data_IF_946485421632
#
_entry.id   IF_946485421632
#
_cell.length_a   1.000
_cell.length_b   1.000
_cell.length_c   1.000
_cell.angle_alpha   90.00
_cell.angle_beta   90.00
_cell.angle_gamma   90.00
#
_symmetry.space_group_name_H-M   'P 1'
#
loop_
_entity.id
_entity.type
_entity.pdbx_description
1 polymer ?
#
# COMPACT_ATOMS: atom_id res chain seq x y z
N UNK A 1 -21.09 5.86 -19.04
CA UNK A 1 -21.04 5.68 -20.65
C UNK A 1 -21.82 4.14 -21.13
N UNK A 2 -22.88 4.75 -21.82
CA UNK A 2 -24.34 3.90 -21.37
C UNK A 2 -24.79 3.92 -20.50
N UNK A 3 -25.50 3.25 -19.70
CA UNK A 3 -25.91 2.98 -18.39
C UNK A 3 -25.23 2.50 -17.05
N UNK A 4 -24.10 2.59 -17.26
CA UNK A 4 -22.90 1.86 -16.44
C UNK A 4 -22.65 3.08 -15.49
N UNK A 5 -22.87 3.19 -14.79
CA UNK A 5 -22.44 3.83 -13.11
C UNK A 5 -20.88 3.41 -13.19
N UNK A 6 -19.95 4.16 -13.04
CA UNK A 6 -18.49 3.97 -12.68
C UNK A 6 -18.26 4.94 -11.31
N UNK A 7 -17.65 4.36 -10.11
CA UNK A 7 -17.19 4.81 -8.95
C UNK A 7 -15.98 5.16 -8.71
N UNK A 8 -14.74 5.51 -8.28
CA UNK A 8 -12.79 5.43 -7.89
C UNK A 8 -13.22 6.68 -6.89
N UNK A 9 -11.91 6.11 -6.29
CA UNK A 9 -11.39 7.30 -4.84
C UNK A 9 -10.11 7.73 -5.82
N UNK A 10 -10.36 9.42 -5.21
CA UNK A 10 -9.14 10.25 -5.80
C UNK A 10 -8.74 10.42 -4.28
N UNK A 11 -7.47 10.29 -4.72
CA UNK A 11 -6.48 10.88 -3.71
C UNK A 11 -5.74 12.18 -4.13
N UNK A 12 -5.79 13.31 -3.90
CA UNK A 12 -5.36 14.75 -4.30
C UNK A 12 -3.37 14.38 -3.82
N UNK A 13 -2.97 14.35 -4.80
CA UNK A 13 -1.13 14.89 -4.66
C UNK A 13 -0.86 16.09 -4.13
N UNK A 14 0.25 16.47 -3.67
CA UNK A 14 0.92 17.89 -3.26
C UNK A 14 0.83 18.76 -3.98
N UNK A 15 0.86 18.52 -5.52
CA UNK A 15 0.51 20.07 -6.40
C UNK A 15 -0.96 19.99 -7.10
N UNK A 16 -1.70 18.99 -6.61
CA UNK A 16 -3.18 18.96 -6.94
C UNK A 16 -3.97 18.31 -7.67
N UNK A 17 -3.27 17.67 -8.60
CA UNK A 17 -3.44 16.40 -9.39
C UNK A 17 -3.96 15.51 -8.61
N UNK A 18 -4.69 14.54 -8.98
CA UNK A 18 -5.41 13.27 -8.76
C UNK A 18 -4.65 12.13 -9.10
N UNK A 19 -4.96 11.15 -8.38
CA UNK A 19 -4.85 9.66 -8.48
C UNK A 19 -6.30 9.12 -8.40
N UNK A 20 -6.52 8.64 -9.27
CA UNK A 20 -7.94 8.05 -8.92
C UNK A 20 -8.05 6.74 -9.11
N UNK A 21 -8.42 5.80 -8.52
CA UNK A 21 -8.69 4.31 -8.34
C UNK A 21 -10.03 3.81 -8.71
N UNK A 22 -10.35 3.41 -10.06
CA UNK A 22 -11.65 1.98 -9.49
C UNK A 22 -10.92 1.09 -10.06
N UNK A 23 -11.92 0.03 -9.94
CA UNK A 23 -11.72 -1.94 -9.63
C UNK A 23 -11.22 -2.12 -11.20
N UNK A 24 -11.27 -1.22 -12.53
CA UNK A 24 -11.01 -1.63 -13.48
C UNK A 24 -9.41 -1.01 -14.26
N UNK A 25 -9.73 0.68 -13.61
CA UNK A 25 -8.33 1.01 -13.94
C UNK A 25 -7.79 1.67 -13.04
N UNK A 26 -6.42 2.50 -13.02
CA UNK A 26 -5.92 3.66 -12.64
C UNK A 26 -5.89 4.91 -13.16
N UNK A 27 -6.07 6.01 -13.30
CA UNK A 27 -6.21 7.41 -13.41
C UNK A 27 -5.72 8.37 -13.13
N UNK A 28 -4.78 9.27 -13.73
CA UNK A 28 -4.28 10.20 -13.41
C UNK A 28 -5.16 12.32 -13.82
N UNK A 29 -5.20 12.66 -12.92
CA UNK A 29 -5.74 13.79 -13.48
C UNK A 29 -4.91 15.30 -12.78
N UNK A 30 -4.62 16.24 -13.70
CA UNK A 30 -3.67 16.93 -13.49
C UNK A 30 -2.29 16.66 -13.46
N UNK A 31 -1.55 17.34 -12.52
CA UNK A 31 -0.49 17.77 -12.24
C UNK A 31 0.06 16.04 -11.44
N UNK A 32 1.68 15.46 -12.22
CA UNK A 32 1.99 14.52 -10.88
C UNK A 32 3.02 14.81 -10.17
N UNK A 33 2.52 14.35 -8.56
CA UNK A 33 3.55 14.68 -7.43
C UNK A 33 3.57 13.51 -7.08
N UNK A 34 4.12 13.73 -5.59
CA UNK A 34 3.39 12.33 -4.49
C UNK A 34 2.15 12.63 -3.90
N UNK A 35 1.63 11.60 -3.33
CA UNK A 35 0.47 11.97 -2.22
C UNK A 35 0.30 11.62 -0.68
N UNK A 36 0.21 12.12 0.02
CA UNK A 36 0.17 12.43 1.30
C UNK A 36 -0.97 11.63 2.03
N UNK A 37 -1.16 10.69 3.12
CA UNK A 37 -2.07 10.28 3.90
C UNK A 37 -1.49 10.29 5.15
N UNK A 38 -2.37 10.04 5.66
CA UNK A 38 -2.34 10.13 7.93
C UNK A 38 -2.93 11.53 8.66
N UNK A 39 -2.18 11.56 9.42
CA UNK A 39 -2.36 12.68 10.11
C UNK A 39 -1.33 13.91 9.70
N UNK A 40 -1.78 15.54 10.16
CA UNK A 40 -1.02 16.25 10.18
C UNK A 40 1.02 16.06 10.50
N UNK A 41 2.03 16.85 9.99
CA UNK A 41 2.96 16.37 9.71
C UNK A 41 3.75 16.29 11.25
N UNK A 42 3.70 17.20 12.45
CA UNK A 42 3.92 17.49 13.68
C UNK A 42 3.69 15.76 14.25
N UNK A 43 3.03 14.85 14.02
CA UNK A 43 2.60 13.71 15.12
C UNK A 43 3.73 12.79 14.63
N UNK A 44 3.05 12.23 13.15
CA UNK A 44 3.87 11.46 12.48
C UNK A 44 5.92 10.84 12.72
N UNK A 45 6.17 10.13 13.43
CA UNK A 45 7.57 9.93 13.66
C UNK A 45 8.50 9.01 12.17
N UNK A 46 7.68 8.58 11.96
CA UNK A 46 7.42 7.14 11.10
C UNK A 46 7.30 7.56 8.99
N UNK A 47 8.27 6.84 8.18
CA UNK A 47 7.51 7.64 7.04
C UNK A 47 7.22 6.36 6.36
N UNK A 48 6.35 5.72 5.73
CA UNK A 48 6.03 4.81 4.88
C UNK A 48 5.90 5.49 3.50
N UNK A 49 7.17 4.77 2.45
CA UNK A 49 6.74 5.40 1.25
C UNK A 49 6.77 4.15 0.48
N UNK A 50 5.36 4.16 -0.43
CA UNK A 50 5.18 3.16 -1.54
C UNK A 50 4.86 3.38 -2.94
N UNK A 51 5.00 2.63 -3.93
CA UNK A 51 4.86 3.65 -5.49
C UNK A 51 3.95 3.84 -5.76
N UNK A 52 2.64 3.69 -5.42
CA UNK A 52 1.14 3.54 -5.73
C UNK A 52 0.05 3.80 -4.43
N UNK A 53 -0.92 4.54 -4.55
CA UNK A 53 -1.64 4.54 -3.38
C UNK A 53 -2.62 3.53 -2.60
N UNK A 54 -2.76 2.23 -3.81
CA UNK A 54 -3.67 0.85 -3.54
C UNK A 54 -2.41 0.24 -2.41
N UNK A 55 -0.87 0.66 -2.60
CA UNK A 55 0.06 0.16 -1.71
C UNK A 55 0.19 0.69 -0.31
N UNK A 56 -0.24 1.82 -0.30
CA UNK A 56 -0.70 2.93 0.73
C UNK A 56 -1.54 2.43 1.60
N UNK A 57 -2.82 1.74 1.04
CA UNK A 57 -3.79 1.31 1.53
C UNK A 57 -3.86 -0.06 2.32
N UNK A 58 -2.84 -0.59 1.66
CA UNK A 58 -2.62 -1.65 1.76
C UNK A 58 -2.10 -2.05 3.07
N UNK A 59 -0.65 -1.11 2.86
CA UNK A 59 -0.04 -1.52 4.39
C UNK A 59 -0.55 -0.43 5.17
N UNK A 60 -1.38 0.37 5.00
CA UNK A 60 -2.26 0.92 6.27
C UNK A 60 -3.05 0.05 7.19
N UNK A 61 -3.78 -0.92 6.18
CA UNK A 61 -4.62 -2.33 6.61
C UNK A 61 -4.00 -3.31 7.64
N UNK A 62 -2.71 -3.74 6.20
CA UNK A 62 -1.77 -4.37 7.74
C UNK A 62 -1.50 -3.81 8.98
N UNK A 63 -1.26 -2.42 8.80
CA UNK A 63 -0.62 -2.04 10.04
C UNK A 63 -1.95 -2.06 11.33
N UNK A 64 -3.00 -1.79 10.76
CA UNK A 64 -4.66 -1.60 11.44
C UNK A 64 -4.67 -3.14 12.05
N UNK A 65 -4.68 -4.20 11.27
CA UNK A 65 -4.32 -5.66 11.55
C UNK A 65 -3.47 -5.93 12.98
N UNK A 66 -2.43 -5.12 12.74
CA UNK A 66 -1.14 -5.85 13.73
C UNK A 66 -1.33 -4.62 14.67
N UNK A 67 -2.39 -4.03 15.20
CA UNK A 67 -2.96 -3.23 16.23
C UNK A 67 -2.00 -2.31 16.27
N UNK A 68 -1.47 -1.50 15.13
CA UNK A 68 -0.62 -0.53 15.44
C UNK A 68 -1.32 1.06 15.40
N UNK A 69 -0.86 1.88 16.18
CA UNK A 69 -1.10 3.21 16.29
C UNK A 69 -0.47 3.82 14.46
N UNK A 70 -1.78 4.27 14.27
CA UNK A 70 -1.70 4.76 12.44
C UNK A 70 -1.16 6.46 12.49
N UNK A 71 -1.17 6.76 14.06
CA UNK A 71 -0.50 8.27 13.80
C UNK A 71 0.77 7.96 14.28
N UNK A 72 1.37 7.36 14.33
CA UNK A 72 3.23 7.19 14.54
C UNK A 72 3.09 7.32 12.93
N UNK A 73 2.42 6.87 11.64
CA UNK A 73 3.41 6.90 10.37
C UNK A 73 2.46 7.90 9.72
N UNK A 74 3.34 8.35 8.70
CA UNK A 74 2.82 9.22 7.47
C UNK A 74 3.46 8.18 6.07
N UNK A 75 2.00 8.08 5.45
CA UNK A 75 2.55 7.28 4.53
C UNK A 75 2.61 8.38 2.79
N UNK A 76 3.58 7.76 2.20
CA UNK A 76 3.60 8.54 1.36
C UNK A 76 3.53 7.87 0.11
N UNK A 77 2.64 8.06 -0.89
CA UNK A 77 2.79 7.30 -2.49
C UNK A 77 3.68 8.17 -3.23
N UNK A 78 4.04 7.52 -3.89
CA UNK A 78 5.35 8.29 -4.85
C UNK A 78 4.46 8.55 -6.01
N UNK A 79 3.56 7.67 -6.39
CA UNK A 79 2.36 7.44 -7.60
C UNK A 79 3.02 7.60 -8.67
N UNK A 80 4.28 7.36 -8.99
CA UNK A 80 5.17 7.01 -10.06
C UNK A 80 6.90 7.13 -9.40
N UNK A 81 7.30 6.03 -10.25
CA UNK A 81 9.12 6.38 -9.71
C UNK A 81 9.81 7.63 -9.83
N UNK A 82 9.35 8.04 -11.49
CA UNK A 82 9.29 9.48 -11.61
C UNK A 82 9.57 10.41 -10.19
N UNK A 83 8.46 10.60 -9.36
CA UNK A 83 8.25 11.47 -8.33
C UNK A 83 9.12 11.14 -7.55
N UNK A 84 10.20 10.06 -7.09
CA UNK A 84 11.75 9.68 -6.35
C UNK A 84 12.45 11.30 -6.02
N UNK A 85 12.64 12.29 -6.93
CA UNK A 85 13.24 13.18 -6.95
C UNK A 85 12.41 14.31 -5.82
N UNK A 86 10.83 14.49 -6.08
CA UNK A 86 10.28 15.28 -5.44
C UNK A 86 10.03 14.91 -4.08
N UNK A 87 10.30 13.56 -3.80
CA UNK A 87 9.93 12.92 -2.25
C UNK A 87 11.08 13.40 -1.46
N UNK A 88 12.53 13.14 -2.71
CA UNK A 88 13.54 13.31 -1.41
C UNK A 88 13.78 14.80 -1.24
N UNK A 89 13.88 15.66 -2.40
CA UNK A 89 13.23 16.77 -1.96
C UNK A 89 12.52 17.73 -1.01
N UNK A 90 11.99 17.30 -0.55
CA UNK A 90 10.85 17.28 0.13
C UNK A 90 11.19 16.26 1.74
N UNK A 91 11.24 15.66 1.68
CA UNK A 91 11.52 14.80 2.88
C UNK A 91 12.79 15.18 3.46
N UNK A 92 13.75 14.79 2.58
CA UNK A 92 15.43 15.04 3.32
C UNK A 92 15.75 15.86 4.19
N UNK A 93 15.21 16.84 4.56
CA UNK A 93 15.42 17.85 5.52
C UNK A 93 14.52 18.13 6.47
N UNK A 94 13.54 17.27 6.52
CA UNK A 94 12.17 17.26 7.40
C UNK A 94 12.94 16.31 8.96
N UNK A 95 12.30 16.28 10.12
CA UNK A 95 12.19 15.48 11.33
C UNK A 95 11.19 14.37 11.28
N UNK A 96 12.02 12.95 10.83
CA UNK A 96 11.01 11.99 11.61
C UNK A 96 12.14 11.28 12.07
N UNK A 97 12.02 9.96 12.78
CA UNK A 97 12.84 8.75 13.28
C UNK A 97 13.59 7.65 11.75
N UNK A 98 12.68 7.34 11.07
CA UNK A 98 12.96 6.69 10.06
C UNK A 98 11.63 6.76 9.06
N UNK A 99 12.80 6.11 7.71
CA UNK A 99 11.83 6.01 6.35
C UNK A 99 11.40 4.36 6.46
N UNK A 100 10.84 3.87 5.70
CA UNK A 100 10.24 2.70 5.12
C UNK A 100 9.87 2.45 3.92
N UNK A 101 10.48 1.91 3.08
CA UNK A 101 10.37 2.08 1.90
C UNK A 101 9.69 0.39 1.29
N UNK A 102 8.51 0.72 0.51
CA UNK A 102 7.83 -0.70 0.03
C UNK A 102 7.11 0.00 -1.51
N UNK A 103 7.83 -0.35 -1.99
CA UNK A 103 8.23 -0.15 -3.86
C UNK A 103 8.09 -1.32 -4.40
N UNK A 104 7.57 -1.61 -5.53
CA UNK A 104 7.40 -2.67 -6.51
C UNK A 104 8.60 -3.71 -6.63
N UNK A 105 8.45 -4.53 -6.71
CA UNK A 105 9.76 -5.53 -7.17
C UNK A 105 10.47 -6.06 -8.13
N UNK A 106 10.29 -4.53 -9.02
CA UNK A 106 10.95 -4.46 -9.90
C UNK A 106 12.22 -3.91 -10.39
N UNK A 107 13.01 -4.14 -11.26
CA UNK A 107 13.81 -3.21 -11.60
C UNK A 107 13.92 -1.75 -11.42
N UNK A 108 12.53 -0.85 -11.66
CA UNK A 108 12.23 0.23 -11.51
C UNK A 108 12.16 0.83 -9.73
N UNK A 109 11.53 -0.22 -9.52
CA UNK A 109 11.55 0.10 -8.09
C UNK A 109 12.68 -0.17 -7.07
N UNK A 110 13.83 -1.28 -7.91
CA UNK A 110 14.97 -1.55 -7.42
C UNK A 110 15.51 -0.37 -7.48
N UNK A 111 15.83 0.52 -8.95
CA UNK A 111 16.48 2.16 -8.78
C UNK A 111 16.13 2.88 -7.81
N UNK A 112 14.80 3.02 -7.89
CA UNK A 112 14.13 3.95 -6.70
C UNK A 112 14.49 3.74 -5.05
N UNK A 113 14.50 2.55 -4.95
CA UNK A 113 14.76 2.80 -3.80
C UNK A 113 16.09 2.76 -3.31
N UNK A 114 17.21 2.18 -4.09
CA UNK A 114 18.97 3.06 -4.65
C UNK A 114 18.80 4.37 -4.52
N UNK A 115 18.32 4.73 -5.24
CA UNK A 115 18.48 6.70 -5.32
C UNK A 115 18.22 7.33 -4.12
N UNK A 116 16.59 6.58 -3.14
CA UNK A 116 16.51 7.34 -1.74
C UNK A 116 17.49 6.81 -0.74
N UNK A 117 17.63 5.82 -0.84
CA UNK A 117 18.91 5.26 0.13
C UNK A 117 19.87 6.02 0.28
N UNK A 118 20.46 5.98 -0.90
CA UNK A 118 21.93 7.14 -1.06
C UNK A 118 21.62 8.74 -1.01
N UNK A 119 20.27 9.23 -0.98
CA UNK A 119 20.02 10.29 -0.47
C UNK A 119 19.83 11.06 0.71
N UNK A 120 19.79 9.86 1.35
CA UNK A 120 19.06 10.13 2.96
C UNK A 120 20.24 9.94 4.52
N UNK A 121 20.37 9.42 5.34
CA UNK A 121 21.48 9.69 6.08
C UNK A 121 21.40 8.12 6.16
N UNK A 122 22.98 7.65 6.23
CA UNK A 122 23.08 6.30 6.85
C UNK A 122 22.13 5.84 7.95
N UNK A 123 21.72 3.95 7.69
CA UNK A 123 20.42 3.79 8.53
C UNK A 123 19.45 4.64 9.00
N UNK A 124 18.64 5.78 8.28
CA UNK A 124 17.77 6.47 8.42
C UNK A 124 16.05 5.63 7.48
N UNK A 125 16.96 5.31 6.33
CA UNK A 125 15.86 4.33 5.22
C UNK A 125 16.16 3.03 5.55
N UNK A 126 14.60 2.19 5.77
CA UNK A 126 14.82 1.01 5.78
C UNK A 126 14.22 0.13 4.43
N UNK A 127 14.40 -0.85 3.50
CA UNK A 127 13.71 -1.60 2.65
C UNK A 127 13.44 -2.44 3.67
N UNK A 128 11.86 -2.88 3.04
CA UNK A 128 10.91 -3.41 3.96
C UNK A 128 10.24 -4.55 2.90
N UNK A 129 10.36 -4.63 1.56
CA UNK A 129 10.43 -5.69 0.31
C UNK A 129 10.08 -6.94 0.98
N UNK A 130 11.46 -6.98 1.53
CA UNK A 130 12.22 -8.70 2.11
C UNK A 130 11.14 -9.34 3.08
N UNK A 131 10.67 -8.59 4.08
CA UNK A 131 9.80 -8.65 5.00
C UNK A 131 8.15 -9.29 4.47
N UNK A 132 7.72 -8.74 2.87
CA UNK A 132 6.34 -8.93 2.71
C UNK A 132 7.22 -10.28 1.42
N UNK A 133 8.25 -10.34 1.20
CA UNK A 133 8.53 -11.50 -0.08
C UNK A 133 8.45 -10.82 -1.51
N UNK A 134 8.34 -8.96 -1.24
CA UNK A 134 7.88 -8.31 -2.78
C UNK A 134 9.54 -8.19 -3.62
N UNK A 135 9.48 -9.11 -4.53
CA UNK A 135 10.85 -9.31 -5.39
C UNK A 135 10.36 -9.88 -7.04
N UNK A 136 10.84 -9.70 -7.64
CA UNK A 136 10.97 -10.50 -9.14
C UNK A 136 10.79 -11.78 -9.41
N UNK A 137 10.52 -12.94 -8.17
CA UNK A 137 10.21 -13.44 -8.02
C UNK A 137 9.41 -13.95 -7.08
N UNK A 138 8.65 -13.08 -6.63
CA UNK A 138 7.98 -13.19 -5.18
C UNK A 138 6.67 -12.69 -5.78
N UNK A 139 6.22 -11.39 -4.63
CA UNK A 139 4.89 -10.97 -4.64
C UNK A 139 5.30 -9.66 -5.51
N UNK A 140 4.83 -8.89 -6.74
CA UNK A 140 4.63 -7.34 -7.03
C UNK A 140 4.86 -6.23 -6.46
N UNK A 141 4.04 -6.38 -5.32
CA UNK A 141 3.85 -5.34 -4.80
C UNK A 141 3.21 -5.76 -3.34
N UNK A 142 2.88 -5.08 -2.37
CA UNK A 142 2.41 -4.83 -1.31
C UNK A 142 1.20 -5.26 -0.75
N UNK A 143 0.06 -4.56 -2.08
CA UNK A 143 -0.99 -5.01 -2.22
C UNK A 143 -1.28 -6.67 -2.98
N UNK A 144 -0.54 -7.28 -3.90
CA UNK A 144 -0.48 -8.95 -3.91
C UNK A 144 -0.29 -9.28 -2.98
N UNK A 145 1.14 -8.81 -1.71
CA UNK A 145 1.00 -9.89 -0.57
C UNK A 145 -0.80 -9.58 0.24
N UNK A 146 -0.71 -8.25 0.71
CA UNK A 146 -2.40 -8.91 1.19
C UNK A 146 -3.58 -9.36 0.44
N UNK A 147 -3.54 -9.27 -0.66
CA UNK A 147 -4.40 -10.11 -1.30
C UNK A 147 -4.37 -11.90 -1.11
N UNK A 148 -3.24 -12.12 -1.22
CA UNK A 148 -2.89 -13.68 -1.34
C UNK A 148 -3.16 -13.80 0.00
N UNK A 149 -2.81 -13.46 1.44
CA UNK A 149 -3.04 -13.72 2.38
C UNK A 149 -4.47 -13.58 3.06
N UNK A 150 -5.35 -12.76 2.81
CA UNK A 150 -6.84 -13.09 3.09
C UNK A 150 -7.30 -13.96 2.17
N UNK A 151 -6.90 -14.62 1.19
CA UNK A 151 -7.64 -15.79 0.17
C UNK A 151 -7.04 -16.81 1.19
N UNK A 152 -5.85 -16.80 1.09
CA UNK A 152 -5.17 -18.24 2.84
C UNK A 152 -6.16 -17.91 3.82
N UNK A 153 -6.80 -17.10 3.96
CA UNK A 153 -7.67 -17.16 5.57
C UNK A 153 -8.63 -17.23 5.36
N UNK A 154 -9.90 -17.14 4.29
CA UNK A 154 -10.75 -17.54 3.62
C UNK A 154 -10.67 -19.01 3.84
N UNK A 155 -9.74 -19.34 2.71
CA UNK A 155 -9.62 -21.31 2.92
C UNK A 155 -9.61 -21.48 3.88
N UNK A 156 -8.26 -21.26 5.39
CA UNK A 156 -8.17 -21.79 6.54
C UNK A 156 -9.88 -21.94 6.87
N UNK A 157 -10.72 -20.70 7.37
CA UNK A 157 -11.41 -20.53 7.94
C UNK A 157 -12.82 -21.47 6.92
N UNK A 158 -13.10 -21.59 5.61
CA UNK A 158 -14.34 -22.25 4.92
C UNK A 158 -14.24 -24.06 5.28
N UNK A 159 -12.68 -24.31 5.22
CA UNK A 159 -12.13 -25.54 5.81
C UNK A 159 -12.50 -26.04 7.16
N UNK A 160 -12.55 -24.68 8.50
CA UNK A 160 -13.17 -25.20 9.57
C UNK A 160 -14.65 -25.18 10.12
N UNK A 161 -15.76 -24.76 8.54
CA UNK A 161 -16.58 -25.15 9.04
C UNK A 161 -17.60 -26.41 8.77
N UNK A 162 -17.94 -26.85 10.18
CA UNK A 162 -18.60 -27.83 10.20
C UNK A 162 -19.54 -28.39 8.86
N UNK A 163 -19.82 -29.80 8.29
CA UNK A 163 -20.51 -30.25 7.06
C UNK A 163 -21.99 -30.03 7.92
N UNK A 164 -22.61 -29.65 7.01
CA UNK A 164 -24.62 -29.61 7.35
C UNK A 164 -24.65 -30.61 7.62
N UNK A 165 -24.92 -31.36 8.72
CA UNK A 165 -25.79 -32.49 9.20
C UNK A 165 -26.86 -32.83 8.47
N UNK A 166 -26.75 -33.83 7.63
CA UNK A 166 -27.72 -34.35 6.41
C UNK A 166 -29.12 -34.53 7.70
N UNK A 167 -30.02 -34.03 7.89
CA UNK A 167 -31.05 -34.14 8.54
C UNK A 167 -32.14 -34.80 8.12
N UNK A 168 -32.16 -36.42 8.12
CA UNK A 168 -32.83 -37.13 7.24
C UNK A 168 -34.50 -37.18 8.12
N UNK A 169 -35.25 -36.28 7.07
CA UNK A 169 -36.49 -36.03 6.93
C UNK A 169 -37.36 -38.11 7.14
N UNK A 170 -37.49 -38.57 7.99
CA UNK A 170 -38.23 -39.77 7.94
C UNK A 170 -39.52 -39.29 7.96
N UNK A 171 -40.59 -39.60 7.11
CA UNK A 171 -41.67 -39.98 6.86
C UNK A 171 -41.93 -40.60 7.59
N UNK A 172 -42.81 -41.00 9.05
CA UNK A 172 -43.70 -41.90 9.40
C UNK A 172 -45.25 -41.98 8.87
N UNK A 173 -45.48 -42.41 8.24
CA UNK A 173 -46.94 -42.48 7.66
C UNK A 173 -47.83 -43.71 8.61
#
# INVERSE_FOLDING_TARGET
VGENHFYGIGVKNVEGGYEIRNPFSKMKFGSSDVSELGKEKAEAKKIVVCEGITDSFSIIEILKRAGKNLDDYRFISLNSVTNVQKFIDRYLNQTYDSVFLLLDGDTAGDEATKKIQEAFPQGKVRDLRDNFGIHSHGYKDINEHLMKESQKQEKKQTLKAPEPTKKGYGFKR
#
